data_IF_318168523201
#
_entry.id   IF_318168523201
#
_cell.length_a   1.000
_cell.length_b   1.000
_cell.length_c   1.000
_cell.angle_alpha   90.00
_cell.angle_beta   90.00
_cell.angle_gamma   90.00
#
_symmetry.space_group_name_H-M   'P 1'
#
loop_
_entity.id
_entity.type
_entity.pdbx_description
1 polymer ?
#
# COMPACT_ATOMS: atom_id res chain seq x y z
N UNK A 1 41.95 -100.95 1.06
CA UNK A 1 42.05 -99.44 0.64
C UNK A 1 41.24 -98.33 0.46
N UNK A 2 41.18 -97.79 1.31
CA UNK A 2 40.05 -96.84 0.75
C UNK A 2 40.20 -95.55 0.26
N UNK A 3 39.97 -95.20 -1.06
CA UNK A 3 40.19 -94.39 -1.50
C UNK A 3 39.85 -92.81 -0.85
N UNK A 4 40.73 -92.10 -0.74
CA UNK A 4 39.99 -90.94 -0.10
C UNK A 4 39.97 -90.11 -0.93
N UNK A 5 38.85 -89.52 -1.76
CA UNK A 5 38.38 -88.71 -2.58
C UNK A 5 38.85 -87.38 -2.11
N UNK A 6 39.86 -86.79 -2.13
CA UNK A 6 40.21 -85.11 -1.91
C UNK A 6 39.29 -83.87 -3.14
N UNK A 7 37.99 -83.97 -1.67
CA UNK A 7 37.75 -83.05 -2.39
C UNK A 7 38.26 -81.54 -2.34
N UNK A 8 38.01 -80.75 -3.35
CA UNK A 8 38.38 -79.50 -3.57
C UNK A 8 38.11 -78.30 -2.59
N UNK A 9 38.89 -78.13 -1.95
CA UNK A 9 37.95 -76.86 -0.76
C UNK A 9 38.03 -75.41 -1.77
N UNK A 10 36.75 -75.01 -1.64
CA UNK A 10 36.86 -73.67 -1.98
C UNK A 10 36.77 -72.45 -0.95
N UNK A 11 37.56 -71.55 -1.19
CA UNK A 11 36.88 -70.32 -0.25
C UNK A 11 36.14 -69.52 -0.34
N UNK A 12 35.26 -69.27 1.03
CA UNK A 12 33.70 -68.57 1.05
C UNK A 12 33.98 -67.05 -0.10
N UNK A 13 32.74 -67.08 -1.02
CA UNK A 13 33.03 -66.24 -1.83
C UNK A 13 32.11 -64.97 -1.29
N UNK A 14 32.21 -63.79 -1.90
CA UNK A 14 31.86 -62.31 -0.94
C UNK A 14 31.26 -61.39 -2.64
N UNK A 15 30.08 -61.02 -2.22
CA UNK A 15 29.16 -60.25 -3.31
C UNK A 15 29.27 -59.08 -2.63
N UNK A 16 29.67 -57.94 -3.47
CA UNK A 16 29.13 -56.58 -2.61
C UNK A 16 27.45 -56.30 -2.55
N UNK A 17 26.83 -55.88 -1.60
CA UNK A 17 25.52 -55.95 -0.84
C UNK A 17 24.77 -57.07 -1.60
N UNK A 18 25.33 -58.72 -1.08
CA UNK A 18 24.22 -59.75 -1.14
C UNK A 18 24.65 -60.34 0.07
N UNK A 19 23.36 -61.23 0.47
CA UNK A 19 23.92 -62.58 1.50
C UNK A 19 23.72 -63.68 0.53
N UNK A 20 24.91 -64.60 0.95
CA UNK A 20 25.12 -65.66 0.08
C UNK A 20 24.79 -67.26 1.46
N UNK A 21 23.74 -67.75 0.77
CA UNK A 21 23.25 -69.13 1.36
C UNK A 21 24.30 -70.33 0.52
N UNK A 22 25.21 -70.86 1.37
CA UNK A 22 25.13 -71.77 0.97
C UNK A 22 25.30 -73.38 1.42
N UNK A 23 24.72 -74.05 0.66
CA UNK A 23 24.60 -75.63 1.19
C UNK A 23 25.07 -76.91 0.30
N UNK A 24 25.73 -77.81 0.97
CA UNK A 24 26.22 -77.90 2.77
C UNK A 24 27.55 -77.02 2.61
N UNK A 25 28.01 -77.36 4.18
CA UNK A 25 28.87 -76.65 4.18
C UNK A 25 29.48 -77.96 5.33
N UNK A 26 30.92 -78.53 4.86
CA UNK A 26 31.95 -77.29 4.31
C UNK A 26 32.26 -77.14 2.86
N UNK A 27 32.10 -76.16 2.39
CA UNK A 27 32.34 -75.40 1.10
C UNK A 27 33.25 -76.42 -0.03
N UNK A 28 33.26 -77.36 -0.76
CA UNK A 28 33.79 -78.36 -1.39
C UNK A 28 33.76 -78.14 -2.53
N UNK A 29 33.82 -78.94 -3.50
CA UNK A 29 33.61 -78.89 -5.20
C UNK A 29 32.27 -79.89 -4.96
N UNK A 30 31.36 -78.78 -5.77
CA UNK A 30 30.05 -79.35 -5.97
C UNK A 30 29.15 -78.58 -5.20
N UNK A 31 29.68 -77.70 -4.31
CA UNK A 31 28.75 -76.79 -3.14
C UNK A 31 28.21 -76.15 -4.04
N UNK A 32 27.25 -75.63 -4.14
CA UNK A 32 26.22 -73.97 -4.57
C UNK A 32 25.92 -73.52 -3.34
N UNK A 33 25.90 -71.76 -3.99
CA UNK A 33 25.80 -71.18 -3.07
C UNK A 33 24.77 -70.06 -3.89
N UNK A 34 22.95 -69.61 -2.93
CA UNK A 34 22.33 -69.04 -3.80
C UNK A 34 22.68 -67.38 -2.67
N UNK A 35 22.53 -66.80 -3.98
CA UNK A 35 22.12 -65.26 -4.01
C UNK A 35 21.94 -64.64 -4.00
N UNK A 36 21.02 -63.62 -3.33
CA UNK A 36 20.24 -62.82 -2.76
C UNK A 36 21.08 -61.22 -2.44
N UNK A 37 20.72 -60.29 -3.43
CA UNK A 37 20.95 -58.87 -2.80
C UNK A 37 20.31 -58.17 -2.28
N UNK A 38 20.93 -57.28 -1.11
CA UNK A 38 20.56 -56.55 -0.28
C UNK A 38 18.78 -55.84 -0.89
N UNK A 39 18.02 -55.41 0.25
CA UNK A 39 17.16 -54.69 -0.55
C UNK A 39 17.44 -53.35 -0.94
N UNK A 40 16.49 -52.98 -2.18
CA UNK A 40 17.08 -51.89 -2.79
C UNK A 40 18.29 -52.26 -3.95
N UNK A 41 18.91 -53.89 -3.90
CA UNK A 41 19.71 -54.10 -5.30
C UNK A 41 19.10 -55.14 -5.90
N UNK A 42 19.67 -55.14 -7.16
CA UNK A 42 19.15 -56.09 -8.28
C UNK A 42 20.22 -57.14 -8.89
N UNK A 43 19.58 -58.50 -8.93
CA UNK A 43 20.45 -59.24 -9.19
C UNK A 43 20.86 -59.23 -10.50
N UNK A 44 21.90 -59.03 -11.28
CA UNK A 44 22.79 -59.21 -12.96
C UNK A 44 23.32 -60.17 -12.64
N UNK A 45 22.86 -61.19 -13.50
CA UNK A 45 23.63 -62.70 -13.40
C UNK A 45 23.24 -63.48 -13.04
N UNK A 46 23.69 -64.56 -12.84
CA UNK A 46 23.37 -66.14 -12.30
C UNK A 46 22.80 -65.79 -10.54
N UNK A 47 21.38 -66.31 -11.10
CA UNK A 47 21.49 -66.34 -8.78
C UNK A 47 22.19 -67.75 -8.24
N UNK A 48 22.99 -68.81 -8.99
CA UNK A 48 23.49 -69.32 -8.14
C UNK A 48 25.01 -69.97 -9.11
N UNK A 49 25.95 -70.00 -8.09
CA UNK A 49 27.19 -70.23 -8.08
C UNK A 49 27.73 -71.58 -7.17
N UNK A 50 28.25 -72.40 -8.31
CA UNK A 50 28.86 -73.72 -7.94
C UNK A 50 30.32 -73.99 -7.21
N UNK A 51 31.03 -74.28 -6.65
CA UNK A 51 32.22 -74.56 -6.29
C UNK A 51 32.75 -75.58 -7.49
N UNK A 52 33.75 -75.04 -8.25
CA UNK A 52 34.60 -75.67 -9.18
C UNK A 52 35.97 -75.84 -9.03
N UNK A 53 36.51 -77.27 -9.79
CA UNK A 53 38.02 -77.34 -9.60
C UNK A 53 38.49 -76.65 -10.82
N UNK A 54 40.05 -76.11 -9.86
CA UNK A 54 41.23 -75.26 -10.87
C UNK A 54 41.88 -76.66 -11.70
N UNK A 55 41.56 -76.63 -12.56
CA UNK A 55 42.50 -77.41 -14.06
C UNK A 55 43.80 -77.64 -13.91
N UNK A 56 44.47 -77.39 -12.91
CA UNK A 56 45.99 -77.56 -12.78
C UNK A 56 46.92 -78.30 -12.01
N UNK A 57 48.00 -78.79 -11.80
CA UNK A 57 48.19 -80.15 -12.03
C UNK A 57 48.55 -80.71 -10.26
N UNK A 58 48.05 -80.59 -9.49
CA UNK A 58 47.41 -80.77 -8.03
C UNK A 58 46.70 -79.67 -7.05
N UNK A 59 45.04 -80.81 -7.72
CA UNK A 59 44.33 -79.31 -7.46
C UNK A 59 43.82 -80.10 -5.73
N UNK A 60 43.92 -79.42 -4.89
CA UNK A 60 43.68 -79.53 -3.29
C UNK A 60 42.91 -78.04 -3.27
N UNK A 61 42.28 -77.25 -4.62
CA UNK A 61 42.09 -76.17 -4.68
C UNK A 61 40.82 -75.84 -5.82
N UNK A 62 39.69 -75.53 -4.90
CA UNK A 62 38.47 -75.31 -5.85
C UNK A 62 38.57 -73.58 -5.74
N UNK A 63 37.69 -73.14 -6.83
CA UNK A 63 37.26 -71.56 -6.81
C UNK A 63 35.74 -71.41 -7.05
N UNK A 64 34.88 -70.50 -6.41
CA UNK A 64 33.78 -69.73 -7.18
C UNK A 64 33.58 -69.33 -8.04
N UNK A 65 32.84 -69.58 -9.41
CA UNK A 65 32.89 -68.70 -10.41
C UNK A 65 31.56 -67.83 -10.15
N UNK A 66 31.38 -66.72 -9.96
CA UNK A 66 30.06 -65.69 -9.83
C UNK A 66 30.47 -65.18 -10.86
N UNK A 67 29.11 -64.75 -11.96
CA UNK A 67 28.72 -63.89 -12.79
C UNK A 67 27.77 -62.83 -12.40
N UNK A 68 27.54 -62.77 -10.83
CA UNK A 68 26.53 -62.14 -10.83
C UNK A 68 27.10 -60.93 -9.64
N UNK A 69 26.63 -59.74 -10.13
CA UNK A 69 26.98 -58.41 -9.10
C UNK A 69 25.59 -57.81 -8.82
N UNK A 70 25.08 -57.73 -7.30
CA UNK A 70 23.95 -56.80 -6.89
C UNK A 70 24.33 -55.40 -7.29
N UNK A 71 23.26 -54.96 -8.06
CA UNK A 71 23.26 -53.26 -8.69
C UNK A 71 22.37 -52.46 -7.93
N UNK A 72 22.33 -51.05 -7.31
CA UNK A 72 21.87 -50.20 -6.15
C UNK A 72 20.72 -50.26 -8.02
N UNK A 73 19.39 -50.25 -7.18
CA UNK A 73 18.04 -49.85 -7.74
C UNK A 73 17.92 -47.89 -7.95
N UNK A 74 17.29 -47.52 -8.78
CA UNK A 74 17.27 -46.05 -8.76
C UNK A 74 15.76 -45.53 -8.53
N UNK A 75 15.93 -44.86 -7.66
CA UNK A 75 14.29 -44.36 -6.83
C UNK A 75 13.20 -43.44 -7.87
N UNK A 76 14.02 -43.34 -9.36
CA UNK A 76 13.39 -42.71 -10.43
C UNK A 76 12.82 -41.22 -10.24
N UNK A 77 11.69 -40.40 -10.62
CA UNK A 77 11.50 -39.30 -10.79
C UNK A 77 10.94 -39.24 -9.21
N UNK A 78 10.87 -37.78 -8.47
CA UNK A 78 10.32 -37.27 -7.42
C UNK A 78 8.98 -36.86 -7.84
N UNK A 79 8.31 -36.93 -9.12
CA UNK A 79 7.39 -36.48 -9.23
C UNK A 79 6.11 -37.60 -8.64
N UNK A 80 6.67 -38.80 -9.00
CA UNK A 80 6.13 -40.37 -8.08
C UNK A 80 5.62 -39.70 -6.48
N UNK A 81 6.68 -39.03 -5.47
CA UNK A 81 6.22 -39.07 -4.37
C UNK A 81 5.03 -37.72 -3.92
N UNK A 82 5.10 -36.68 -5.25
CA UNK A 82 4.34 -35.50 -4.83
C UNK A 82 5.23 -34.49 -6.39
N UNK A 83 3.48 -34.76 -6.96
CA UNK A 83 3.46 -34.12 -8.22
C UNK A 83 4.06 -32.83 -8.40
N UNK A 84 4.92 -31.90 -7.44
CA UNK A 84 4.57 -31.16 -7.33
C UNK A 84 6.13 -30.49 -6.42
N UNK A 85 6.76 -30.87 -6.67
CA UNK A 85 8.46 -31.46 -6.35
C UNK A 85 9.06 -31.60 -7.37
N UNK A 86 10.60 -31.24 -7.36
CA UNK A 86 11.35 -30.93 -8.21
C UNK A 86 12.82 -31.59 -8.06
N UNK A 87 13.32 -31.93 -8.33
CA UNK A 87 14.96 -32.48 -7.89
C UNK A 87 16.34 -31.06 -8.15
N UNK A 88 16.64 -30.69 -7.15
CA UNK A 88 17.62 -29.58 -7.50
C UNK A 88 18.70 -29.85 -8.30
N UNK A 89 19.88 -29.06 -8.82
CA UNK A 89 20.09 -29.50 -10.14
C UNK A 89 21.41 -30.63 -10.20
N UNK A 90 21.44 -31.83 -9.29
CA UNK A 90 22.54 -32.79 -9.41
C UNK A 90 21.88 -33.90 -9.67
N UNK A 91 21.72 -33.92 -11.21
CA UNK A 91 21.22 -35.01 -11.79
C UNK A 91 22.73 -36.53 -12.17
N UNK A 92 22.57 -37.80 -11.15
CA UNK A 92 22.51 -38.57 -11.49
C UNK A 92 21.20 -39.31 -11.14
N UNK A 93 20.80 -40.26 -11.87
CA UNK A 93 19.82 -41.13 -10.76
C UNK A 93 20.55 -41.62 -9.23
N UNK A 94 19.24 -41.07 -8.78
CA UNK A 94 19.57 -41.29 -7.58
C UNK A 94 19.38 -43.02 -6.74
N UNK A 95 20.21 -43.54 -6.57
CA UNK A 95 20.34 -44.68 -6.08
C UNK A 95 20.20 -45.50 -4.58
N UNK A 96 19.92 -46.58 -3.99
CA UNK A 96 19.82 -46.63 -3.05
C UNK A 96 20.47 -45.83 -2.03
N UNK A 97 20.07 -45.28 -0.55
CA UNK A 97 20.96 -45.07 0.23
C UNK A 97 21.49 -43.33 -0.22
N UNK A 98 21.15 -42.82 -1.06
CA UNK A 98 21.16 -41.65 -1.95
C UNK A 98 20.08 -40.72 -0.65
N UNK A 99 20.80 -39.40 -0.61
CA UNK A 99 19.93 -37.94 0.19
C UNK A 99 19.99 -36.99 -1.24
N UNK A 100 18.81 -36.36 -1.61
CA UNK A 100 18.56 -35.15 -2.14
C UNK A 100 17.85 -34.07 -2.03
N UNK A 101 18.32 -33.13 -2.30
CA UNK A 101 17.90 -31.79 -1.72
C UNK A 101 16.55 -31.68 -2.96
N UNK A 102 15.32 -31.66 -2.49
CA UNK A 102 14.07 -31.20 -3.79
C UNK A 102 13.14 -29.98 -3.17
N UNK A 103 12.76 -29.33 -3.95
CA UNK A 103 12.17 -28.04 -3.93
C UNK A 103 10.61 -28.01 -4.71
N UNK A 104 9.69 -26.95 -3.96
CA UNK A 104 8.25 -27.36 -5.42
C UNK A 104 8.38 -26.60 -6.24
N UNK A 105 7.91 -26.71 -7.26
CA UNK A 105 7.35 -26.11 -8.57
C UNK A 105 7.03 -24.73 -8.18
N UNK A 106 7.30 -23.71 -9.28
CA UNK A 106 6.33 -22.43 -9.45
C UNK A 106 5.30 -22.62 -8.99
N UNK A 107 4.66 -21.76 -7.92
CA UNK A 107 3.39 -21.78 -7.26
C UNK A 107 3.13 -22.68 -6.49
N UNK A 108 3.85 -23.56 -5.78
CA UNK A 108 3.79 -24.01 -4.83
C UNK A 108 4.99 -23.95 -3.67
N UNK A 109 4.73 -24.02 -2.36
CA UNK A 109 5.97 -24.08 -1.48
C UNK A 109 5.78 -25.08 -0.10
N UNK A 110 7.23 -25.22 0.37
CA UNK A 110 7.18 -25.97 1.56
C UNK A 110 6.90 -25.22 2.35
N UNK A 111 6.31 -25.87 3.78
CA UNK A 111 6.53 -25.27 5.11
C UNK A 111 7.35 -24.14 5.52
N UNK A 112 6.80 -23.46 6.17
CA UNK A 112 7.54 -21.77 6.51
C UNK A 112 9.00 -22.09 7.11
N UNK A 113 9.73 -22.07 6.49
CA UNK A 113 11.42 -22.57 6.94
C UNK A 113 12.12 -23.68 6.92
N UNK A 114 11.42 -24.47 6.08
CA UNK A 114 11.67 -25.68 5.96
C UNK A 114 12.49 -25.85 4.61
N UNK A 115 13.73 -26.79 4.82
CA UNK A 115 14.75 -27.26 3.58
C UNK A 115 14.18 -28.85 3.22
N UNK A 116 13.58 -29.29 2.54
CA UNK A 116 13.04 -30.88 2.51
C UNK A 116 14.11 -31.15 1.87
N UNK A 117 14.80 -33.01 1.96
CA UNK A 117 15.30 -33.70 1.53
C UNK A 117 14.60 -34.71 1.64
N UNK A 118 14.89 -35.82 0.16
CA UNK A 118 14.54 -36.85 0.53
C UNK A 118 15.44 -37.90 0.49
N UNK A 119 15.08 -39.56 0.90
CA UNK A 119 16.23 -40.68 1.00
C UNK A 119 15.67 -41.55 0.52
N UNK A 120 17.09 -41.84 -1.01
CA UNK A 120 16.28 -43.32 -1.94
C UNK A 120 16.70 -44.26 -0.70
N UNK A 121 15.15 -45.03 -0.47
CA UNK A 121 15.37 -46.13 0.38
C UNK A 121 14.38 -47.32 -0.57
N UNK A 122 14.58 -48.19 0.22
CA UNK A 122 14.06 -49.73 0.27
C UNK A 122 12.81 -49.80 0.36
N UNK A 123 11.71 -50.08 0.04
CA UNK A 123 9.79 -50.13 0.79
C UNK A 123 10.05 -51.18 1.43
N UNK A 124 11.39 -51.84 1.77
CA UNK A 124 10.84 -53.27 2.95
C UNK A 124 12.19 -53.44 2.78
N UNK A 125 12.86 -54.50 3.71
CA UNK A 125 13.76 -55.10 4.55
C UNK A 125 13.80 -56.35 3.77
N UNK A 126 12.77 -56.91 2.56
CA UNK A 126 13.15 -58.41 2.19
C UNK A 126 14.49 -57.99 0.73
N UNK A 127 15.12 -59.29 0.80
CA UNK A 127 15.89 -59.02 -0.06
C UNK A 127 15.21 -58.77 -1.72
N UNK A 128 16.38 -58.04 -2.35
CA UNK A 128 15.88 -57.65 -3.87
C UNK A 128 14.95 -56.08 -4.25
N UNK A 129 13.87 -56.18 -2.59
CA UNK A 129 12.84 -55.15 -2.55
C UNK A 129 13.35 -53.83 -3.79
N UNK A 130 12.01 -53.42 -4.16
CA UNK A 130 12.35 -51.87 -4.73
C UNK A 130 12.40 -51.01 -3.77
N UNK A 131 12.74 -49.94 -4.67
CA UNK A 131 13.12 -48.55 -4.06
C UNK A 131 11.91 -47.54 -4.14
N UNK A 132 12.06 -46.74 -3.54
CA UNK A 132 11.42 -45.76 -3.72
C UNK A 132 11.56 -44.29 -2.52
N UNK A 133 11.12 -43.07 -3.25
CA UNK A 133 11.54 -41.91 -2.35
C UNK A 133 10.80 -42.06 -0.95
N UNK A 134 11.81 -41.74 -0.03
CA UNK A 134 10.95 -41.91 1.75
C UNK A 134 11.38 -40.60 2.47
N UNK A 135 10.57 -40.27 3.24
CA UNK A 135 10.60 -38.68 3.68
C UNK A 135 9.09 -38.32 3.99
N UNK A 136 9.22 -37.00 4.81
CA UNK A 136 8.16 -36.45 5.30
C UNK A 136 8.21 -35.07 4.70
N UNK A 137 7.43 -34.76 3.38
CA UNK A 137 7.39 -33.60 2.69
C UNK A 137 6.26 -33.62 1.59
N UNK A 138 5.98 -32.20 1.47
CA UNK A 138 4.87 -31.71 0.56
C UNK A 138 4.78 -30.84 0.20
N UNK A 139 4.53 -30.11 -1.00
CA UNK A 139 4.48 -29.00 -1.26
C UNK A 139 3.23 -28.86 -1.92
N UNK A 140 2.83 -27.44 -1.09
CA UNK A 140 1.54 -27.47 -0.89
C UNK A 140 1.07 -25.96 -1.86
N UNK A 141 -0.02 -25.25 -2.76
CA UNK A 141 -0.22 -24.18 -3.19
C UNK A 141 0.00 -23.01 -2.39
N UNK A 142 0.72 -21.92 -3.32
CA UNK A 142 0.77 -20.92 -2.90
C UNK A 142 -1.06 -20.23 -2.55
N UNK A 143 -0.86 -19.74 -1.21
CA UNK A 143 -2.36 -19.32 -0.62
C UNK A 143 -2.72 -18.06 -2.09
N UNK A 144 -4.24 -17.84 -2.07
CA UNK A 144 -4.91 -16.26 -3.51
C UNK A 144 -4.97 -15.84 -2.43
N UNK A 145 -5.15 -14.72 -2.84
CA UNK A 145 -5.81 -13.55 -1.59
C UNK A 145 -6.72 -12.81 -2.39
N UNK A 146 -6.87 -13.47 -4.03
CA UNK A 146 -7.89 -13.17 -4.79
C UNK A 146 -7.66 -11.40 -5.28
N UNK A 147 -8.04 -10.53 -6.35
CA UNK A 147 -8.10 -9.50 -6.75
C UNK A 147 -8.15 -8.35 -5.93
N UNK A 148 -6.26 -8.02 -5.94
CA UNK A 148 -6.80 -6.78 -4.76
C UNK A 148 -7.64 -5.75 -5.19
N UNK A 149 -8.33 -5.37 -5.89
CA UNK A 149 -9.41 -4.28 -6.63
C UNK A 149 -10.70 -4.68 -5.91
N UNK A 150 -10.79 -6.17 -5.53
CA UNK A 150 -12.15 -6.50 -4.36
C UNK A 150 -11.82 -6.03 -3.04
N UNK A 151 -10.77 -5.48 -2.60
CA UNK A 151 -10.65 -5.31 -1.45
C UNK A 151 -10.89 -3.17 -1.41
N UNK A 152 -11.95 -3.13 -0.42
CA UNK A 152 -12.12 -1.50 -0.44
C UNK A 152 -10.86 -0.84 0.31
N UNK A 153 -9.98 -0.18 -0.55
CA UNK A 153 -8.88 0.79 0.02
C UNK A 153 -9.52 2.15 -0.37
N UNK A 154 -9.79 3.24 0.90
CA UNK A 154 -10.68 4.42 0.56
C UNK A 154 -9.36 5.31 -0.50
N UNK A 155 -9.63 6.14 -1.60
CA UNK A 155 -8.74 7.02 -1.94
C UNK A 155 -7.56 6.62 -2.62
N UNK A 156 -7.68 5.19 -3.33
CA UNK A 156 -7.43 4.25 -4.51
C UNK A 156 -7.80 4.37 -5.56
N UNK A 157 -7.07 4.65 -6.69
CA UNK A 157 -7.88 4.53 -8.12
C UNK A 157 -7.15 3.20 -9.28
N UNK A 158 -5.98 2.85 -8.98
CA UNK A 158 -5.29 1.96 -9.34
C UNK A 158 -3.95 1.10 -8.22
N UNK A 159 -3.99 -0.23 -8.62
CA UNK A 159 -3.02 -1.04 -8.00
C UNK A 159 -1.88 -1.39 -9.11
N UNK A 160 -0.75 -1.23 -9.03
CA UNK A 160 0.52 -1.99 -9.98
C UNK A 160 1.07 -2.86 -9.43
N UNK A 161 0.71 -4.39 -9.64
CA UNK A 161 1.20 -5.28 -8.90
C UNK A 161 2.43 -6.40 -9.93
N UNK A 162 2.94 -6.95 -9.01
CA UNK A 162 4.40 -7.70 -9.98
C UNK A 162 3.46 -8.83 -10.63
N UNK A 163 2.39 -9.11 -10.45
CA UNK A 163 2.09 -10.27 -11.04
C UNK A 163 0.59 -10.28 -11.01
N UNK A 164 -0.01 -10.26 -11.34
CA UNK A 164 -2.16 -10.51 -11.86
C UNK A 164 -2.35 -11.63 -11.13
N UNK A 165 -1.02 -12.94 -10.93
CA UNK A 165 -2.08 -14.54 -10.45
C UNK A 165 -2.64 -14.40 -8.82
N UNK A 166 -2.16 -13.08 -8.28
CA UNK A 166 -2.92 -12.59 -6.86
C UNK A 166 -2.40 -13.37 -5.58
N UNK A 167 -1.60 -14.13 -5.72
CA UNK A 167 -0.71 -15.44 -4.83
C UNK A 167 0.54 -14.90 -3.72
N UNK A 168 0.27 -15.67 -2.87
CA UNK A 168 1.39 -15.13 -1.70
C UNK A 168 2.52 -14.78 -2.34
N UNK A 169 3.05 -13.56 -1.67
CA UNK A 169 4.21 -13.04 -2.10
C UNK A 169 4.41 -11.66 -2.93
N UNK A 170 3.21 -11.95 -3.63
CA UNK A 170 3.02 -10.71 -4.61
C UNK A 170 2.65 -9.11 -4.22
N UNK A 171 3.39 -8.33 -4.61
CA UNK A 171 3.23 -6.91 -3.75
C UNK A 171 2.65 -6.15 -4.83
N UNK A 172 1.59 -5.29 -4.27
CA UNK A 172 0.97 -4.04 -5.21
C UNK A 172 1.31 -2.94 -4.58
N UNK A 173 1.70 -2.29 -6.02
CA UNK A 173 2.08 -0.27 -5.08
C UNK A 173 0.69 0.56 -5.45
N UNK A 174 0.11 1.12 -5.14
CA UNK A 174 -1.06 1.14 -4.93
C UNK A 174 -1.57 3.49 -5.62
N UNK A 175 -1.83 3.44 -6.41
CA UNK A 175 -2.14 4.74 -7.45
C UNK A 175 -3.09 5.58 -6.34
N UNK A 176 -3.19 6.66 -5.51
CA UNK A 176 -3.95 7.61 -4.78
C UNK A 176 -5.09 8.32 -6.04
N UNK A 177 -6.19 8.50 -5.88
CA UNK A 177 -7.00 9.43 -6.00
C UNK A 177 -6.40 11.07 -6.15
N UNK A 178 -6.50 11.75 -7.11
CA UNK A 178 -6.56 13.24 -7.09
C UNK A 178 -6.70 13.94 -5.26
N UNK A 179 -5.69 14.63 -4.72
CA UNK A 179 -5.93 14.80 -3.77
C UNK A 179 -5.84 14.28 -2.45
N UNK A 180 -5.09 12.91 -2.47
CA UNK A 180 -4.66 11.99 -2.00
C UNK A 180 -3.05 11.63 -2.09
N UNK A 181 -2.83 11.23 -0.82
CA UNK A 181 -1.15 10.92 -0.99
C UNK A 181 -0.97 9.43 -0.66
N UNK A 182 -0.44 8.92 -1.26
CA UNK A 182 0.80 7.46 -0.69
C UNK A 182 1.11 7.89 0.73
N UNK A 183 0.74 7.23 1.85
CA UNK A 183 1.16 7.06 3.01
C UNK A 183 1.31 5.25 3.20
N UNK A 184 2.66 4.67 3.68
CA UNK A 184 3.30 3.73 3.63
C UNK A 184 4.20 3.44 2.21
N UNK A 185 4.31 2.34 1.67
CA UNK A 185 5.00 1.67 0.00
C UNK A 185 4.08 0.60 -0.27
N UNK A 186 3.26 -0.01 0.25
CA UNK A 186 2.56 -1.19 -0.77
C UNK A 186 1.87 -2.16 -0.14
N UNK A 187 1.12 -2.65 -0.31
CA UNK A 187 0.40 -4.33 0.04
C UNK A 187 0.63 -5.29 -0.60
N UNK A 188 1.10 -6.40 0.59
CA UNK A 188 1.61 -7.75 -0.57
C UNK A 188 0.34 -8.81 -0.16
N UNK A 189 0.48 -9.98 -0.65
CA UNK A 189 -0.29 -11.49 -0.38
C UNK A 189 0.60 -11.89 1.09
N UNK A 190 -0.49 -12.51 1.62
CA UNK A 190 0.16 -13.24 3.03
C UNK A 190 -0.08 -14.89 2.46
N UNK A 191 1.02 -15.55 3.58
CA UNK A 191 0.92 -17.03 3.38
C UNK A 191 -1.01 -17.23 3.57
N UNK A 192 -1.73 -16.63 4.29
CA UNK A 192 -2.83 -16.80 4.56
C UNK A 192 -4.08 -16.02 3.60
N UNK A 193 -3.75 -15.79 2.24
CA UNK A 193 -4.97 -15.48 1.61
C UNK A 193 -5.05 -13.94 1.31
N UNK A 194 -4.70 -13.39 2.63
CA UNK A 194 -5.04 -11.60 2.77
C UNK A 194 -3.86 -10.80 2.36
N UNK A 195 -4.24 -9.30 1.77
CA UNK A 195 -3.65 -9.04 1.52
C UNK A 195 -3.45 -7.61 2.85
N UNK A 196 -2.01 -7.52 3.19
CA UNK A 196 -1.60 -7.46 4.73
C UNK A 196 -0.03 -6.01 4.13
N UNK A 197 0.01 -4.83 4.59
CA UNK A 197 1.07 -4.08 4.19
C UNK A 197 0.33 -2.95 5.23
N UNK A 198 0.82 -1.06 4.74
CA UNK A 198 1.22 0.23 5.18
C UNK A 198 0.81 0.55 3.68
N UNK A 199 0.34 0.49 2.72
CA UNK A 199 -0.05 0.91 1.69
C UNK A 199 -1.34 1.83 1.99
N UNK A 200 -1.54 2.78 1.62
CA UNK A 200 -2.84 3.84 2.01
C UNK A 200 -2.84 5.28 1.43
N UNK A 201 -3.94 5.24 1.13
CA UNK A 201 -4.29 6.84 0.53
C UNK A 201 -5.20 7.83 1.39
N UNK A 202 -4.17 8.27 2.06
CA UNK A 202 -4.42 9.53 3.10
C UNK A 202 -5.17 10.96 2.08
N UNK A 203 -5.99 11.62 2.75
CA UNK A 203 -6.38 13.03 2.50
C UNK A 203 -5.19 13.57 2.32
N UNK A 204 -5.01 14.40 1.45
CA UNK A 204 -3.88 16.29 1.30
C UNK A 204 -4.31 16.62 2.63
N UNK A 205 -3.18 17.20 3.38
CA UNK A 205 -3.85 18.00 4.28
C UNK A 205 -2.90 19.54 3.70
N UNK A 206 -3.73 20.60 4.41
CA UNK A 206 -3.40 21.91 3.77
C UNK A 206 -2.70 22.21 4.76
N UNK A 207 -1.53 23.21 3.59
CA UNK A 207 -0.59 24.26 4.42
C UNK A 207 -1.21 24.96 5.89
N UNK A 208 -0.47 25.40 6.70
CA UNK A 208 -1.47 26.39 7.87
C UNK A 208 -1.42 27.43 7.42
N UNK A 209 -2.90 27.62 7.78
CA UNK A 209 -3.78 29.30 7.28
C UNK A 209 -2.53 30.47 7.08
N UNK A 210 -2.33 31.19 6.15
CA UNK A 210 -1.88 32.57 6.44
C UNK A 210 -2.94 33.97 7.11
N UNK A 211 -2.24 34.51 7.82
CA UNK A 211 -3.27 35.20 9.25
C UNK A 211 -3.08 36.63 8.21
N UNK A 212 -4.41 36.67 8.36
CA UNK A 212 -5.19 37.55 7.97
C UNK A 212 -5.20 39.16 8.48
N UNK A 213 -5.09 40.27 8.39
CA UNK A 213 -5.27 41.51 9.09
C UNK A 213 -5.80 41.12 10.34
N UNK A 214 -5.44 42.33 11.60
CA UNK A 214 -5.51 42.04 12.98
C UNK A 214 -6.03 40.20 13.31
N UNK A 215 -5.76 39.24 12.51
CA UNK A 215 -5.91 38.06 12.94
C UNK A 215 -4.26 37.80 14.27
N UNK A 216 -4.48 37.06 15.59
CA UNK A 216 -3.37 36.24 16.08
C UNK A 216 -2.60 35.21 15.81
N UNK A 217 -3.94 34.09 15.62
CA UNK A 217 -3.66 32.88 15.40
C UNK A 217 -4.60 32.20 14.05
N UNK A 218 -4.75 31.67 13.27
CA UNK A 218 -5.71 31.28 12.58
C UNK A 218 -6.02 29.63 12.69
N UNK A 219 -4.97 28.79 13.33
CA UNK A 219 -5.14 27.57 14.28
C UNK A 219 -3.90 26.99 15.26
N UNK A 220 -4.72 26.44 16.44
CA UNK A 220 -3.21 26.50 17.09
C UNK A 220 -1.67 25.71 17.07
N UNK A 221 -0.88 26.43 17.97
CA UNK A 221 0.66 27.09 17.03
C UNK A 221 1.13 26.09 17.00
N UNK A 222 0.71 24.45 17.08
CA UNK A 222 1.73 23.93 17.22
C UNK A 222 1.50 22.43 15.98
N UNK A 223 0.71 23.25 14.68
CA UNK A 223 0.71 22.08 13.48
C UNK A 223 1.58 22.45 12.72
N UNK A 224 2.30 22.18 11.86
CA UNK A 224 2.93 22.22 10.56
C UNK A 224 2.08 21.38 9.42
N UNK A 225 0.67 21.25 9.67
CA UNK A 225 -0.24 21.39 8.58
C UNK A 225 -1.76 20.69 9.26
N UNK A 226 -2.75 21.20 8.23
CA UNK A 226 -4.08 20.88 8.86
C UNK A 226 -4.84 19.76 8.48
N UNK A 227 -5.03 18.68 8.64
CA UNK A 227 -5.51 17.42 8.29
C UNK A 227 -6.64 17.55 7.61
N UNK A 228 -6.86 16.87 6.41
CA UNK A 228 -8.54 17.07 5.82
C UNK A 228 -9.36 16.59 6.94
N UNK A 229 -10.41 17.54 6.76
CA UNK A 229 -11.45 17.60 7.79
C UNK A 229 -11.57 17.95 8.68
N UNK A 230 -10.87 19.03 9.28
CA UNK A 230 -10.21 19.25 10.35
C UNK A 230 -10.61 21.23 10.00
N UNK A 231 -10.93 21.76 11.40
CA UNK A 231 -11.27 22.93 11.42
C UNK A 231 -10.63 23.55 12.60
N UNK A 232 -10.29 24.61 12.11
CA UNK A 232 -9.71 25.60 12.66
C UNK A 232 -9.97 27.01 13.31
N UNK A 233 -10.45 27.29 14.49
CA UNK A 233 -10.82 28.68 14.52
C UNK A 233 -9.95 29.74 15.08
N UNK A 234 -10.00 31.07 14.16
CA UNK A 234 -9.40 31.90 14.65
C UNK A 234 -9.45 32.89 15.76
N UNK A 235 -7.98 33.61 16.22
CA UNK A 235 -8.53 34.68 17.14
C UNK A 235 -8.08 36.03 16.70
N UNK A 236 -8.72 36.61 16.83
CA UNK A 236 -8.42 38.10 16.15
C UNK A 236 -7.54 38.64 17.87
N UNK A 237 -7.15 39.75 16.86
CA UNK A 237 -6.50 41.56 17.70
C UNK A 237 -7.93 41.70 18.72
N UNK A 238 -7.24 42.58 19.92
CA UNK A 238 -8.01 43.12 20.70
C UNK A 238 -9.36 44.58 19.93
N UNK A 239 -10.11 44.22 19.96
CA UNK A 239 -11.56 44.89 19.21
C UNK A 239 -12.26 44.79 17.87
N UNK A 240 -11.20 43.42 17.44
CA UNK A 240 -11.60 42.38 16.37
C UNK A 240 -12.90 41.20 17.18
N UNK A 241 -13.86 40.73 16.24
CA UNK A 241 -14.01 39.52 16.03
C UNK A 241 -14.08 38.83 15.17
N UNK A 242 -13.92 37.15 15.31
CA UNK A 242 -13.92 36.72 14.53
C UNK A 242 -15.18 36.33 13.26
N UNK A 243 -15.14 36.39 12.31
CA UNK A 243 -16.12 35.71 11.24
C UNK A 243 -15.77 34.46 10.35
N UNK A 244 -16.13 33.71 10.62
CA UNK A 244 -16.09 32.36 9.90
C UNK A 244 -15.17 31.28 10.19
N UNK A 245 -14.37 30.35 9.98
CA UNK A 245 -13.47 28.95 10.30
C UNK A 245 -12.98 28.57 9.02
N UNK A 246 -11.67 28.19 9.59
CA UNK A 246 -10.83 27.80 8.64
C UNK A 246 -11.19 26.43 8.43
N UNK A 247 -11.51 25.71 7.22
CA UNK A 247 -12.22 24.10 7.12
C UNK A 247 -11.28 23.36 5.85
N UNK A 248 -10.46 22.53 6.36
CA UNK A 248 -9.31 21.94 5.61
C UNK A 248 -10.81 20.69 4.77
N UNK A 249 -10.28 20.53 3.44
CA UNK A 249 -10.90 19.44 2.93
C UNK A 249 -9.79 19.25 1.07
N UNK A 250 -9.36 18.13 1.19
CA UNK A 250 -8.34 17.28 0.38
C UNK A 250 -7.23 18.10 -0.19
N UNK A 251 -6.67 19.56 0.85
CA UNK A 251 -5.36 20.09 0.90
C UNK A 251 -5.95 21.21 0.48
N UNK A 252 -7.19 21.40 0.36
CA UNK A 252 -7.59 22.89 -0.20
C UNK A 252 -8.68 23.51 0.94
N UNK A 253 -8.54 24.97 1.62
CA UNK A 253 -9.50 25.80 2.23
C UNK A 253 -10.67 26.08 1.89
N UNK A 254 -11.51 25.22 2.32
CA UNK A 254 -13.22 25.41 1.96
C UNK A 254 -14.02 26.36 1.82
N UNK A 255 -13.61 27.30 3.31
CA UNK A 255 -14.04 28.13 4.19
C UNK A 255 -12.77 28.75 4.91
N UNK A 256 -13.06 29.83 4.85
CA UNK A 256 -11.85 31.00 5.57
C UNK A 256 -12.45 32.07 6.60
N UNK A 257 -11.45 32.02 7.36
CA UNK A 257 -12.25 33.01 8.22
C UNK A 257 -11.30 34.38 8.37
N UNK A 258 -12.00 35.67 9.25
CA UNK A 258 -11.27 37.08 9.10
C UNK A 258 -11.77 37.48 10.10
N UNK A 259 -11.13 38.66 10.91
CA UNK A 259 -11.01 39.44 11.91
C UNK A 259 -11.57 40.69 11.76
N UNK A 260 -12.45 41.37 12.07
CA UNK A 260 -13.74 42.24 11.61
C UNK A 260 -13.82 43.50 12.83
N UNK A 261 -13.99 44.50 12.59
CA UNK A 261 -14.14 45.16 13.88
C UNK A 261 -15.61 45.25 14.09
N UNK A 262 -16.12 45.61 15.59
CA UNK A 262 -17.42 45.67 16.05
C UNK A 262 -17.70 46.69 16.81
N UNK A 263 -18.34 48.02 16.22
CA UNK A 263 -18.55 48.83 16.98
C UNK A 263 -17.10 49.88 17.67
N UNK A 264 -17.07 51.09 17.20
CA UNK A 264 -16.39 52.44 17.95
C UNK A 264 -16.17 52.27 18.77
N UNK A 265 -14.94 52.79 19.35
CA UNK A 265 -15.13 53.23 21.13
C UNK A 265 -15.71 54.43 21.12
N UNK A 266 -15.69 54.57 22.39
CA UNK A 266 -17.02 55.87 22.99
C UNK A 266 -15.47 57.27 22.69
N UNK A 267 -14.80 57.06 21.95
CA UNK A 267 -14.19 59.09 21.41
C UNK A 267 -14.82 59.80 20.65
N UNK A 268 -15.50 59.16 20.48
CA UNK A 268 -16.25 60.22 18.59
C UNK A 268 -17.37 61.57 19.57
N UNK A 269 -17.04 62.30 18.80
CA UNK A 269 -18.26 63.38 19.10
C UNK A 269 -19.25 63.44 18.24
N UNK A 270 -19.25 62.75 16.97
CA UNK A 270 -20.11 62.92 16.41
C UNK A 270 -20.11 61.11 15.22
N UNK A 271 -21.58 60.61 15.29
CA UNK A 271 -21.57 59.19 14.63
C UNK A 271 -22.70 59.69 13.59
N UNK A 272 -22.50 59.20 12.18
CA UNK A 272 -24.02 59.09 11.28
C UNK A 272 -23.92 57.28 10.81
N UNK A 273 -25.32 57.58 10.75
CA UNK A 273 -25.42 56.16 10.57
C UNK A 273 -25.79 56.12 9.14
N UNK A 274 -25.20 55.40 7.92
CA UNK A 274 -25.35 55.52 6.50
C UNK A 274 -25.77 54.09 6.16
N UNK A 275 -26.96 54.37 4.78
CA UNK A 275 -27.10 53.17 3.34
C UNK A 275 -26.62 52.93 2.69
N UNK A 276 -25.94 52.04 1.62
CA UNK A 276 -25.20 51.98 0.53
C UNK A 276 -26.06 50.88 -0.10
N UNK A 277 -27.27 50.99 -0.81
CA UNK A 277 -27.48 50.30 -1.72
C UNK A 277 -27.38 50.64 -3.27
N UNK A 278 -26.83 49.41 -3.60
CA UNK A 278 -26.25 49.22 -5.00
C UNK A 278 -26.12 47.62 -5.87
N UNK A 279 -26.60 47.63 -7.06
CA UNK A 279 -26.30 46.04 -7.96
C UNK A 279 -24.75 45.42 -8.30
N UNK A 280 -24.32 44.35 -8.02
CA UNK A 280 -23.24 43.84 -8.22
C UNK A 280 -23.98 42.17 -9.22
N UNK A 281 -23.05 42.37 -9.81
CA UNK A 281 -22.52 40.89 -10.56
C UNK A 281 -21.55 40.15 -9.57
N UNK A 282 -22.02 39.25 -9.05
CA UNK A 282 -21.24 37.84 -8.39
C UNK A 282 -20.57 37.48 -8.57
N UNK A 283 -18.99 37.59 -7.52
CA UNK A 283 -17.99 36.55 -7.71
C UNK A 283 -18.23 36.14 -5.96
N UNK A 284 -17.44 35.04 -5.71
CA UNK A 284 -17.57 34.78 -4.41
C UNK A 284 -16.82 35.22 -3.49
N UNK A 285 -16.55 36.50 -2.87
CA UNK A 285 -15.16 36.85 -2.05
C UNK A 285 -16.10 37.20 -0.19
N UNK A 286 -15.21 36.66 0.32
CA UNK A 286 -15.24 36.94 1.51
C UNK A 286 -14.51 38.02 1.95
N UNK A 287 -14.07 38.50 1.45
CA UNK A 287 -13.28 40.39 1.61
C UNK A 287 -14.63 41.44 1.26
N UNK A 288 -15.55 41.03 1.28
CA UNK A 288 -16.79 42.01 0.42
C UNK A 288 -16.80 43.30 1.54
N UNK A 289 -17.18 42.64 2.90
CA UNK A 289 -17.46 44.06 3.79
C UNK A 289 -15.82 44.96 3.97
N UNK A 290 -14.52 44.17 4.16
CA UNK A 290 -13.39 44.62 4.04
C UNK A 290 -12.99 46.24 2.82
N UNK A 291 -13.45 45.16 1.87
CA UNK A 291 -13.58 46.23 0.62
C UNK A 291 -14.45 46.82 0.88
N UNK A 292 -15.62 47.02 1.00
CA UNK A 292 -16.65 47.96 1.71
C UNK A 292 -16.15 49.52 2.30
N UNK A 293 -15.61 48.71 3.41
CA UNK A 293 -15.27 49.39 4.49
C UNK A 293 -14.09 50.33 4.35
N UNK A 294 -12.92 49.76 3.58
CA UNK A 294 -12.05 50.65 2.95
C UNK A 294 -12.34 51.91 2.22
N UNK A 295 -13.30 50.97 1.27
CA UNK A 295 -14.03 52.31 0.00
C UNK A 295 -14.77 53.19 0.60
N UNK A 296 -15.35 53.01 1.61
CA UNK A 296 -16.22 53.81 2.12
C UNK A 296 -15.19 54.81 2.84
N UNK A 297 -13.86 54.83 3.48
CA UNK A 297 -13.22 55.43 4.07
C UNK A 297 -12.34 56.72 3.42
N UNK A 298 -11.78 55.68 2.24
CA UNK A 298 -11.18 56.23 0.82
C UNK A 298 -12.18 57.77 0.32
N UNK A 299 -13.16 57.30 0.35
CA UNK A 299 -14.29 58.29 -0.06
C UNK A 299 -14.47 59.36 1.06
N UNK A 300 -14.64 59.39 1.97
CA UNK A 300 -14.59 60.36 2.53
C UNK A 300 -13.56 61.27 3.20
N UNK A 301 -12.33 60.51 3.23
CA UNK A 301 -11.21 60.75 3.43
C UNK A 301 -10.61 60.87 5.01
N UNK A 302 -11.35 59.37 5.50
CA UNK A 302 -10.92 59.10 7.08
C UNK A 302 -9.92 57.91 7.20
N UNK A 303 -9.43 57.49 8.53
CA UNK A 303 -9.21 56.53 8.70
C UNK A 303 -10.25 54.90 8.43
N UNK A 304 -10.00 53.69 7.96
CA UNK A 304 -10.85 52.87 7.97
C UNK A 304 -11.48 52.41 9.34
N UNK A 305 -10.24 52.19 10.06
CA UNK A 305 -10.76 52.16 11.86
C UNK A 305 -11.89 52.97 11.96
N UNK A 306 -12.59 54.00 11.46
CA UNK A 306 -13.74 54.66 11.68
C UNK A 306 -14.65 55.32 11.12
N UNK A 307 -14.90 53.92 10.04
CA UNK A 307 -16.04 53.19 9.12
C UNK A 307 -16.54 51.62 10.02
N UNK A 308 -17.53 51.60 10.66
CA UNK A 308 -18.01 50.44 10.79
C UNK A 308 -19.02 49.44 9.74
N UNK A 309 -19.33 48.34 9.28
CA UNK A 309 -19.73 47.81 8.53
C UNK A 309 -20.65 47.16 9.37
N UNK A 310 -22.01 47.66 9.75
CA UNK A 310 -22.75 47.16 10.66
C UNK A 310 -23.83 45.79 10.25
N UNK A 311 -24.32 45.96 8.84
CA UNK A 311 -24.83 44.77 8.28
C UNK A 311 -24.83 45.13 6.62
N UNK A 312 -24.34 43.71 6.08
CA UNK A 312 -24.25 43.46 4.69
C UNK A 312 -25.78 42.46 4.15
N UNK A 313 -26.68 43.17 3.52
CA UNK A 313 -27.98 41.89 3.18
C UNK A 313 -27.38 42.12 1.49
N UNK A 314 -27.99 40.55 1.18
CA UNK A 314 -27.90 40.91 -0.20
C UNK A 314 -29.29 40.50 -0.63
N UNK A 315 -30.42 40.86 -1.26
CA UNK A 315 -31.54 40.57 -1.88
C UNK A 315 -31.62 39.75 -3.00
N UNK A 316 -32.40 39.24 -3.86
CA UNK A 316 -32.65 38.43 -4.54
C UNK A 316 -32.07 38.76 -5.68
N UNK A 317 -31.51 37.88 -7.01
CA UNK A 317 -30.96 38.17 -8.19
C UNK A 317 -32.07 38.98 -8.88
N UNK A 318 -31.96 39.41 -9.75
CA UNK A 318 -32.89 40.42 -11.11
C UNK A 318 -31.81 40.14 -11.81
N UNK A 319 -32.32 39.25 -13.33
CA UNK A 319 -31.42 39.17 -14.49
C UNK A 319 -31.82 40.69 -15.38
N UNK A 320 -30.97 41.49 -15.57
CA UNK A 320 -30.66 43.23 -16.23
C UNK A 320 -31.37 42.43 -17.82
N UNK A 321 -32.11 43.12 -18.49
CA UNK A 321 -32.67 42.25 -19.78
C UNK A 321 -31.86 42.69 -20.88
N UNK A 322 -30.99 43.52 -20.81
CA UNK A 322 -29.93 44.11 -21.35
C UNK A 322 -28.41 43.04 -21.93
N UNK A 323 -28.08 42.59 -20.81
CA UNK A 323 -26.92 42.14 -20.43
C UNK A 323 -26.75 40.33 -20.21
N UNK A 324 -27.68 39.72 -20.30
CA UNK A 324 -27.32 38.42 -19.57
C UNK A 324 -26.53 37.86 -18.53
N UNK A 325 -26.68 39.08 -17.48
CA UNK A 325 -25.89 38.91 -16.24
C UNK A 325 -26.86 38.77 -14.96
N UNK A 326 -26.62 37.89 -14.20
CA UNK A 326 -27.44 37.94 -12.98
C UNK A 326 -26.98 39.01 -11.51
N UNK A 327 -27.71 39.82 -11.21
CA UNK A 327 -27.46 41.01 -10.66
C UNK A 327 -27.92 40.73 -9.11
N UNK A 328 -27.47 41.13 -8.33
CA UNK A 328 -27.89 41.08 -6.93
C UNK A 328 -28.13 42.16 -6.11
N UNK A 329 -29.07 42.72 -5.88
CA UNK A 329 -29.17 44.33 -5.11
C UNK A 329 -28.30 43.77 -3.72
N UNK A 330 -27.26 44.98 -3.19
CA UNK A 330 -26.46 44.78 -2.07
C UNK A 330 -27.09 45.97 -1.39
N UNK A 331 -27.37 45.60 0.18
CA UNK A 331 -27.66 47.17 0.67
C UNK A 331 -26.71 46.57 2.28
N UNK A 332 -26.04 47.58 2.71
CA UNK A 332 -25.13 47.88 3.26
C UNK A 332 -25.44 48.84 4.64
N UNK A 333 -25.16 48.51 5.85
CA UNK A 333 -25.71 49.38 6.88
C UNK A 333 -24.31 49.59 7.86
N UNK A 334 -24.07 51.14 7.52
CA UNK A 334 -22.74 51.49 7.99
C UNK A 334 -22.63 52.45 9.00
N UNK A 335 -21.88 52.76 10.23
CA UNK A 335 -21.46 54.12 10.73
C UNK A 335 -20.00 54.79 10.23
N UNK A 336 -20.27 56.16 10.76
CA UNK A 336 -18.46 56.46 10.66
C UNK A 336 -18.59 57.63 11.92
N UNK A 337 -17.80 57.24 12.38
CA UNK A 337 -17.34 58.15 13.57
C UNK A 337 -16.43 59.00 13.35
N UNK A 338 -16.18 60.31 14.10
CA UNK A 338 -15.18 61.43 13.62
C UNK A 338 -15.12 62.47 14.79
N UNK A 339 -13.58 62.43 15.03
CA UNK A 339 -13.43 62.95 16.37
C UNK A 339 -13.72 64.59 16.46
N UNK A 340 -13.65 65.06 15.27
CA UNK A 340 -13.36 66.57 14.58
C UNK A 340 -13.76 67.10 13.85
N UNK A 341 -15.08 66.26 13.11
CA UNK A 341 -16.39 66.79 12.07
C UNK A 341 -17.47 67.00 12.56
N UNK A 342 -18.06 67.80 12.37
CA UNK A 342 -20.14 67.91 13.07
C UNK A 342 -20.00 66.81 11.62
N UNK A 343 -21.35 66.46 12.40
CA UNK A 343 -22.57 65.70 11.62
C UNK A 343 -22.88 65.72 10.06
N UNK A 344 -23.02 66.98 10.23
CA UNK A 344 -23.72 67.94 8.93
C UNK A 344 -22.71 67.92 8.43
N UNK A 345 -21.19 68.14 8.35
CA UNK A 345 -19.98 67.61 7.24
C UNK A 345 -19.93 66.75 6.92
N UNK A 346 -19.99 65.49 8.02
CA UNK A 346 -19.96 64.39 7.37
C UNK A 346 -21.18 63.82 6.55
N UNK A 347 -22.19 64.25 6.38
CA UNK A 347 -23.34 64.04 5.74
C UNK A 347 -23.59 64.46 4.56
N UNK A 348 -23.03 65.62 4.37
CA UNK A 348 -22.92 66.08 3.12
C UNK A 348 -21.89 65.73 2.16
N UNK A 349 -20.81 65.06 3.31
CA UNK A 349 -19.90 64.16 2.30
C UNK A 349 -20.44 63.06 1.45
N UNK A 350 -20.90 62.29 2.68
CA UNK A 350 -21.26 60.82 2.24
C UNK A 350 -22.38 60.92 1.01
N UNK A 351 -23.32 61.93 0.80
CA UNK A 351 -24.64 62.30 0.22
C UNK A 351 -23.51 62.80 -1.36
N UNK A 352 -22.44 63.48 -1.22
CA UNK A 352 -21.79 64.09 -2.81
C UNK A 352 -21.98 63.15 -3.32
N UNK A 353 -22.01 63.73 -4.93
CA UNK A 353 -21.51 63.24 -6.02
C UNK A 353 -19.73 62.73 -5.85
N UNK A 354 -19.06 63.40 -5.09
CA UNK A 354 -17.53 62.97 -5.06
C UNK A 354 -17.61 61.51 -4.34
N UNK A 355 -18.38 61.55 -3.58
CA UNK A 355 -18.52 60.16 -2.42
C UNK A 355 -18.60 59.06 -3.37
N UNK A 356 -19.45 59.58 -3.78
CA UNK A 356 -20.48 58.01 -5.09
C UNK A 356 -19.02 57.40 -6.39
N UNK A 357 -18.16 58.79 -6.56
CA UNK A 357 -17.22 58.00 -8.04
C UNK A 357 -15.91 57.62 -7.13
N UNK A 358 -15.53 58.05 -6.14
CA UNK A 358 -14.54 57.56 -5.34
C UNK A 358 -14.65 56.45 -4.94
N UNK A 359 -16.22 56.03 -4.08
CA UNK A 359 -16.05 54.48 -3.34
C UNK A 359 -16.26 53.61 -4.41
N UNK A 360 -17.11 54.35 -5.87
CA UNK A 360 -17.07 53.32 -6.84
C UNK A 360 -15.59 52.49 -7.58
N UNK A 361 -14.96 53.88 -7.70
CA UNK A 361 -13.56 53.35 -8.14
C UNK A 361 -12.85 52.54 -7.07
N UNK A 362 -12.67 52.94 -6.18
CA UNK A 362 -11.88 52.38 -4.79
C UNK A 362 -12.12 50.79 -4.74
N UNK A 363 -13.64 50.91 -4.70
CA UNK A 363 -14.50 49.32 -4.65
C UNK A 363 -14.28 48.22 -5.58
N UNK A 364 -14.27 49.16 -6.89
CA UNK A 364 -13.65 48.34 -8.32
C UNK A 364 -12.07 47.98 -8.22
N UNK A 365 -11.30 48.62 -7.64
CA UNK A 365 -10.23 48.38 -7.37
C UNK A 365 -9.69 47.06 -6.56
N UNK A 366 -10.80 47.13 -5.67
CA UNK A 366 -10.30 46.08 -4.36
C UNK A 366 -11.26 45.10 -4.84
N UNK A 367 -12.20 44.97 -5.39
CA UNK A 367 -13.16 43.64 -6.48
C UNK A 367 -13.09 43.87 -7.65
N UNK A 368 -11.73 43.21 -7.93
CA UNK A 368 -12.01 43.30 -9.70
C UNK A 368 -12.93 42.83 -10.54
N UNK A 369 -13.14 41.34 -9.65
CA UNK A 369 -13.91 40.93 -10.28
C UNK A 369 -15.71 40.81 -10.32
N UNK A 370 -15.80 42.00 -9.34
CA UNK A 370 -17.18 42.48 -9.11
C UNK A 370 -17.62 43.65 -10.38
N UNK A 371 -18.63 43.42 -11.15
CA UNK A 371 -19.15 44.62 -11.60
C UNK A 371 -20.42 45.15 -10.84
N UNK A 372 -19.91 46.30 -10.85
CA UNK A 372 -21.05 47.55 -10.26
C UNK A 372 -22.20 48.08 -11.13
N UNK A 373 -23.22 47.44 -11.12
CA UNK A 373 -24.26 47.96 -12.22
C UNK A 373 -25.18 48.64 -12.50
N UNK A 374 -25.20 49.35 -10.81
CA UNK A 374 -25.82 50.83 -10.48
C UNK A 374 -24.96 51.77 -9.76
N UNK A 375 -25.32 53.24 -10.00
CA UNK A 375 -24.72 53.81 -9.17
C UNK A 375 -25.21 53.47 -7.53
N UNK A 376 -24.11 53.63 -6.56
CA UNK A 376 -24.28 53.72 -5.13
C UNK A 376 -25.30 55.08 -4.76
N UNK A 377 -26.20 54.34 -3.92
CA UNK A 377 -26.91 55.91 -3.06
C UNK A 377 -26.88 55.85 -1.69
N UNK A 378 -26.12 56.55 -1.41
CA UNK A 378 -25.77 56.43 0.50
C UNK A 378 -26.96 57.60 1.10
N UNK A 379 -27.55 56.73 1.75
CA UNK A 379 -28.55 57.59 2.48
C UNK A 379 -27.96 57.93 4.39
N UNK A 380 -28.62 58.54 4.66
CA UNK A 380 -28.28 58.95 6.34
C UNK A 380 -29.95 57.99 6.35
N UNK A 381 -29.56 57.50 7.70
CA UNK A 381 -31.04 57.00 8.45
C UNK A 381 -30.75 57.93 9.80
#
# INVERSE_FOLDING_TARGET
PEHFDCLAECSAPSIEKATLDCDPAPLVEGTTCTIQCDAGYELLGSPQMSCEVLKFPLASSGAFVASAVCRARECGDVSEFDPHMVLGASASPAVVGDTRWVSCQEGFRSAPGETISLLCAPVSDSYGSNVAWSGNASCEALADCGDVAAVNFPGVVAFDCTDQLWREGNMCTLTCAAHHQLHGSSVQCDQYGRWTGNGSCLPDSCAVPVLSENMLSACSTSLSSVPSGDICEPTCSEGFKVSGTFRCHLGSYVEVASCWWHRLSTSWTTVVVGRLDFRVVLGKEELFAHAVQHSVSEAIGIVASDVAILEVSVSDTWAAEEAGLASSLVEIDFEVGSPSADGETLLVQLTSETFREVFVIALATRLPDYKIVSTPMAQAV
#
